data_IF_713702854897
#
_entry.id   IF_713702854897
#
_cell.length_a   1.000
_cell.length_b   1.000
_cell.length_c   1.000
_cell.angle_alpha   90.00
_cell.angle_beta   90.00
_cell.angle_gamma   90.00
#
_symmetry.space_group_name_H-M   'P 1'
#
loop_
_entity.id
_entity.type
_entity.pdbx_description
1 polymer ?
#
# COMPACT_ATOMS: atom_id res chain seq x y z
N UNK A 1 -12.75 -13.03 17.49
CA UNK A 1 -11.62 -12.84 16.01
C UNK A 1 -11.00 -11.68 16.17
N UNK A 2 -10.12 -11.53 16.15
CA UNK A 2 -9.03 -10.08 15.83
C UNK A 2 -9.63 -9.15 14.76
N UNK A 3 -10.11 -8.65 14.14
CA UNK A 3 -10.63 -7.73 12.92
C UNK A 3 -9.10 -6.96 12.82
N UNK A 4 -8.44 -7.10 11.76
CA UNK A 4 -7.79 -6.54 11.38
C UNK A 4 -8.33 -4.96 10.05
N UNK A 5 -7.47 -4.75 9.97
CA UNK A 5 -7.93 -3.52 9.00
C UNK A 5 -6.53 -2.93 8.21
N UNK A 6 -6.35 -2.43 7.29
CA UNK A 6 -5.60 -1.69 6.19
C UNK A 6 -5.92 -0.50 5.80
N UNK A 7 -4.92 0.23 6.41
CA UNK A 7 -5.27 2.07 5.69
C UNK A 7 -4.28 2.20 5.26
N UNK A 8 -4.15 3.05 3.72
CA UNK A 8 -3.23 3.19 2.79
C UNK A 8 -3.42 4.73 2.53
N UNK A 9 -2.12 5.08 2.42
CA UNK A 9 -1.91 6.44 2.21
C UNK A 9 -0.83 6.48 1.04
N UNK A 10 -0.75 7.43 0.04
CA UNK A 10 0.03 7.57 -0.69
C UNK A 10 0.67 8.53 -0.55
N UNK A 11 2.34 9.02 -0.41
CA UNK A 11 3.29 10.25 -0.69
C UNK A 11 3.98 10.17 -2.16
N UNK A 12 3.89 11.59 -2.53
CA UNK A 12 5.03 11.96 -3.56
C UNK A 12 5.39 13.36 -3.21
N UNK A 13 5.80 13.45 -4.27
CA UNK A 13 6.69 14.88 -4.22
C UNK A 13 6.19 15.68 -5.53
N UNK A 14 5.58 17.04 -5.88
CA UNK A 14 4.96 17.74 -6.57
C UNK A 14 6.20 17.97 -7.44
N UNK A 15 5.72 18.90 -8.69
CA UNK A 15 6.66 19.65 -9.47
C UNK A 15 7.40 20.53 -9.21
N UNK A 16 6.61 21.05 -7.93
CA UNK A 16 7.63 22.25 -7.05
C UNK A 16 8.13 21.73 -5.82
N UNK A 17 7.99 20.37 -5.46
CA UNK A 17 9.37 19.86 -4.83
C UNK A 17 8.87 20.28 -3.55
N UNK A 18 7.66 20.12 -2.99
CA UNK A 18 6.49 19.57 -2.02
C UNK A 18 5.72 18.44 -1.73
N UNK A 19 6.15 18.17 -0.65
CA UNK A 19 5.53 17.01 -0.31
C UNK A 19 4.08 16.59 -0.53
N UNK A 20 2.96 15.77 -0.61
CA UNK A 20 2.10 15.27 -1.08
C UNK A 20 1.38 14.71 0.07
N UNK A 21 0.32 14.23 0.02
CA UNK A 21 0.16 13.01 0.36
C UNK A 21 -1.73 12.96 0.40
N UNK A 22 -2.24 11.50 -0.37
CA UNK A 22 -3.57 11.14 -0.18
C UNK A 22 -4.21 10.16 0.49
N UNK A 23 -4.92 10.03 1.09
CA UNK A 23 -5.51 8.92 1.47
C UNK A 23 -6.28 8.94 0.85
N UNK A 24 -5.87 6.67 0.58
CA UNK A 24 -6.33 5.75 -0.78
C UNK A 24 -7.62 5.67 -0.29
N UNK A 25 -7.55 4.38 1.07
CA UNK A 25 -8.57 3.72 1.63
C UNK A 25 -8.05 3.27 3.05
N UNK A 26 -8.99 2.81 3.57
CA UNK A 26 -9.05 1.92 4.68
C UNK A 26 -10.33 0.80 4.64
N UNK A 27 -9.78 -0.26 4.52
CA UNK A 27 -10.77 -1.65 4.23
C UNK A 27 -10.27 -2.67 5.50
N UNK A 28 -11.20 -3.33 5.80
CA UNK A 28 -11.29 -4.16 6.42
C UNK A 28 -10.43 -5.93 5.66
N UNK A 29 -9.60 -5.98 6.21
CA UNK A 29 -9.29 -7.44 5.56
C UNK A 29 -9.30 -8.95 6.27
N UNK A 30 -9.83 -10.05 5.75
CA UNK A 30 -10.64 -11.18 6.30
C UNK A 30 -9.45 -11.93 6.43
N UNK A 31 -9.51 -12.91 7.36
CA UNK A 31 -8.44 -14.00 7.66
C UNK A 31 -8.73 -14.83 6.58
N UNK A 32 -7.19 -15.55 5.74
CA UNK A 32 -6.28 -15.79 6.88
C UNK A 32 -5.65 -14.13 6.61
N UNK A 33 -4.71 -13.29 7.49
CA UNK A 33 -4.18 -12.10 7.12
C UNK A 33 -3.05 -12.35 6.45
N UNK A 34 -2.26 -12.94 5.97
CA UNK A 34 -1.18 -13.57 5.04
C UNK A 34 -0.55 -12.20 4.28
N UNK A 35 0.79 -12.44 3.47
CA UNK A 35 1.01 -11.61 2.76
C UNK A 35 1.00 -11.19 1.56
N UNK A 36 0.42 -12.93 1.10
CA UNK A 36 -0.32 -12.44 0.18
C UNK A 36 -1.49 -11.90 0.06
N UNK A 37 -2.64 -12.31 0.77
CA UNK A 37 -3.80 -11.59 1.01
C UNK A 37 -3.77 -9.71 1.18
N UNK A 38 -2.64 -9.48 1.63
CA UNK A 38 -2.67 -8.21 2.10
C UNK A 38 -1.58 -7.48 0.61
N UNK A 39 -1.08 -8.36 0.24
CA UNK A 39 -0.64 -8.18 -1.38
C UNK A 39 -1.97 -7.72 -2.23
N UNK A 40 -2.58 -8.52 -2.21
CA UNK A 40 -3.86 -8.57 -3.19
C UNK A 40 -4.47 -7.26 -2.86
N UNK A 41 -5.09 -6.93 -1.79
CA UNK A 41 -5.66 -5.61 -1.29
C UNK A 41 -4.98 -4.95 -1.79
N UNK A 42 -3.59 -4.34 -1.43
CA UNK A 42 -2.41 -3.69 -2.14
C UNK A 42 -2.55 -3.01 -3.51
N UNK A 43 -3.00 -4.08 -4.20
CA UNK A 43 -2.73 -4.08 -5.67
C UNK A 43 -4.11 -3.73 -6.59
N UNK A 44 -5.75 -4.37 -5.74
CA UNK A 44 -6.58 -4.05 -6.01
C UNK A 44 -6.97 -1.97 -5.63
N UNK A 45 -6.59 -1.50 -4.70
CA UNK A 45 -6.26 -0.36 -4.41
C UNK A 45 -5.61 0.78 -5.52
N UNK A 46 -4.04 -0.26 -5.82
CA UNK A 46 -3.35 0.72 -6.67
C UNK A 46 -4.04 0.93 -8.16
N UNK A 47 -4.58 -0.33 -8.32
CA UNK A 47 -5.55 -0.66 -9.88
C UNK A 47 -6.49 0.56 -9.86
N UNK A 48 -7.24 0.79 -8.86
CA UNK A 48 -8.27 1.22 -8.76
C UNK A 48 -7.96 2.99 -9.10
N UNK A 49 -7.45 3.66 -8.08
CA UNK A 49 -6.88 4.57 -8.59
C UNK A 49 -5.87 4.67 -9.61
N UNK A 50 -5.53 3.65 -10.35
CA UNK A 50 -4.96 3.76 -11.56
C UNK A 50 -3.65 4.32 -11.78
N UNK A 51 -2.75 4.06 -10.35
CA UNK A 51 -1.39 4.51 -10.28
C UNK A 51 -0.15 3.38 -10.01
N UNK A 52 -0.56 2.47 -10.70
CA UNK A 52 -0.04 0.71 -10.66
C UNK A 52 1.57 1.33 -11.68
N UNK A 53 1.80 2.17 -12.26
CA UNK A 53 2.63 3.36 -13.29
C UNK A 53 3.21 3.82 -12.29
N UNK A 54 3.30 4.23 -11.31
CA UNK A 54 3.88 5.29 -10.42
C UNK A 54 4.10 5.31 -9.01
N UNK A 55 3.92 4.00 -9.08
CA UNK A 55 4.06 3.19 -7.09
C UNK A 55 5.38 3.04 -7.38
N UNK A 56 6.81 3.52 -6.70
CA UNK A 56 7.98 3.30 -6.59
C UNK A 56 8.39 2.57 -5.17
N UNK A 57 8.10 2.62 -4.33
CA UNK A 57 8.20 2.01 -2.41
C UNK A 57 6.79 1.97 -2.05
N UNK A 58 6.70 0.78 -1.10
CA UNK A 58 5.75 0.84 -0.21
C UNK A 58 6.64 0.87 1.77
N UNK A 59 6.01 1.28 2.17
CA UNK A 59 5.79 1.17 3.61
C UNK A 59 5.03 0.42 4.57
N UNK A 60 5.12 0.04 5.13
CA UNK A 60 4.59 -0.66 6.62
C UNK A 60 4.83 0.01 7.89
N UNK A 61 3.47 0.40 8.11
CA UNK A 61 3.64 1.12 9.73
C UNK A 61 4.93 -0.10 10.97
N UNK A 62 4.88 -1.14 10.60
CA UNK A 62 6.28 -1.40 11.63
C UNK A 62 7.48 -0.87 10.81
N UNK A 63 7.90 -0.22 11.71
CA UNK A 63 9.00 1.14 11.03
C UNK A 63 10.23 -0.03 10.54
N UNK A 64 10.31 -0.57 9.65
CA UNK A 64 11.77 -1.02 9.29
C UNK A 64 11.58 -1.85 7.56
N UNK A 65 10.68 -2.21 7.41
CA UNK A 65 10.75 -2.70 6.03
C UNK A 65 9.66 -2.18 5.07
N UNK A 66 10.89 -1.35 3.86
CA UNK A 66 10.50 -0.99 3.25
C UNK A 66 10.32 -1.90 2.34
N UNK A 67 9.33 -2.43 1.50
CA UNK A 67 8.95 -3.13 0.40
C UNK A 67 9.45 -2.30 -1.40
N UNK A 68 10.40 -2.99 -2.32
CA UNK A 68 10.75 -2.23 -3.27
C UNK A 68 9.36 -2.75 -4.01
N UNK A 69 8.32 -1.94 -4.82
CA UNK A 69 7.07 -2.45 -5.13
C UNK A 69 7.66 -3.78 -6.73
N UNK A 70 8.53 -4.30 -7.22
CA UNK A 70 8.86 -5.14 -7.78
C UNK A 70 8.94 -6.51 -6.71
N UNK A 71 9.07 -6.27 -5.90
CA UNK A 71 9.36 -7.61 -4.46
C UNK A 71 8.39 -7.79 -4.00
N UNK A 72 7.17 -6.87 -4.33
CA UNK A 72 5.61 -7.18 -3.96
C UNK A 72 5.27 -8.78 -4.55
N UNK A 73 5.79 -8.64 -5.59
CA UNK A 73 5.86 -9.97 -6.38
C UNK A 73 5.96 -11.22 -5.80
N UNK A 74 7.13 -11.07 -4.33
CA UNK A 74 7.41 -12.34 -3.91
C UNK A 74 6.90 -12.35 -2.48
N UNK A 75 5.91 -11.68 -1.97
CA UNK A 75 5.36 -11.47 -0.98
C UNK A 75 3.85 -12.81 -0.48
#
# INVERSE_FOLDING_TARGET
>A
GQHKYIGITAHWISNEFIMQEAFLAFQYVEYPHTGEVIKEKLEDIINNWNINHKVSFITTGNAGKILNYTNITHI
#
